data_IF_590695730884
#
_entry.id   IF_590695730884
#
_cell.length_a   1.000
_cell.length_b   1.000
_cell.length_c   1.000
_cell.angle_alpha   90.00
_cell.angle_beta   90.00
_cell.angle_gamma   90.00
#
_symmetry.space_group_name_H-M   'P 1'
#
loop_
_entity.id
_entity.type
_entity.pdbx_description
1 polymer ?
#
# COMPACT_ATOMS: atom_id res chain seq x y z
N UNK A 1 3.98 -1.06 -13.76
CA UNK A 1 3.51 -1.07 -11.84
C UNK A 1 3.73 0.68 -11.83
N UNK A 2 2.94 1.17 -11.36
CA UNK A 2 3.40 2.52 -10.33
C UNK A 2 3.87 2.38 -9.55
N UNK A 3 4.53 3.23 -9.03
CA UNK A 3 5.52 3.49 -7.83
C UNK A 3 5.14 5.11 -7.37
N UNK A 4 5.52 5.44 -6.35
CA UNK A 4 5.79 6.52 -4.94
C UNK A 4 6.36 6.03 -4.03
N UNK A 5 7.09 7.03 -3.61
CA UNK A 5 8.20 7.13 -2.81
C UNK A 5 7.42 7.06 -1.19
N UNK A 6 8.36 7.10 -0.19
CA UNK A 6 8.03 7.47 0.87
C UNK A 6 7.71 8.78 1.21
N UNK A 7 8.46 9.96 0.75
CA UNK A 7 8.90 11.18 0.62
C UNK A 7 8.02 11.49 -0.05
N UNK A 8 7.47 11.24 -1.51
CA UNK A 8 6.34 11.46 -2.56
C UNK A 8 4.82 11.27 -1.60
N UNK A 9 4.64 9.85 -0.56
CA UNK A 9 3.69 9.58 -0.48
C UNK A 9 3.25 10.65 0.89
N UNK A 10 4.67 11.08 1.76
CA UNK A 10 4.53 11.77 3.42
C UNK A 10 3.70 13.27 2.51
N UNK A 11 4.19 13.39 2.06
CA UNK A 11 3.84 14.86 1.11
C UNK A 11 2.48 14.93 0.75
N UNK A 12 1.94 14.18 0.13
CA UNK A 12 0.43 14.10 -0.34
C UNK A 12 -0.52 13.86 0.89
N UNK A 13 0.15 13.07 2.05
CA UNK A 13 -0.38 13.29 3.22
C UNK A 13 -0.73 14.45 3.97
N UNK A 14 0.21 15.20 4.03
CA UNK A 14 0.71 16.26 4.82
C UNK A 14 -0.24 17.25 3.82
N UNK A 15 0.05 16.97 2.36
CA UNK A 15 -1.41 18.56 1.73
C UNK A 15 -2.85 17.90 2.20
N UNK A 16 -3.10 17.05 2.43
CA UNK A 16 -4.78 16.91 2.81
C UNK A 16 -5.39 16.11 1.50
N UNK A 17 -4.18 15.51 0.42
CA UNK A 17 -5.00 14.86 -0.35
C UNK A 17 -5.50 13.67 -0.18
N UNK A 18 -6.58 13.36 -1.14
CA UNK A 18 -7.27 11.98 -0.31
C UNK A 18 -6.01 11.06 -1.28
N UNK A 19 -5.40 9.99 -0.05
CA UNK A 19 -5.03 8.86 -0.54
C UNK A 19 -5.43 7.82 0.14
N UNK A 20 -5.69 6.39 -0.62
CA UNK A 20 -6.28 5.40 -0.47
C UNK A 20 -5.24 4.62 0.10
N UNK A 21 -5.06 3.72 0.67
CA UNK A 21 -4.20 2.95 1.35
C UNK A 21 -4.79 1.56 1.67
N UNK A 22 -3.94 0.88 1.49
CA UNK A 22 -4.02 -0.90 2.09
C UNK A 22 -2.98 -1.58 2.45
N UNK A 23 -2.44 -1.65 3.56
CA UNK A 23 -2.00 -2.66 4.54
C UNK A 23 -1.54 -3.72 4.56
N UNK A 24 -0.55 -4.70 3.36
CA UNK A 24 -1.04 -6.04 3.31
C UNK A 24 -0.54 -6.88 4.51
N UNK A 25 0.17 -6.53 4.72
CA UNK A 25 1.01 -7.03 5.93
C UNK A 25 0.22 -7.88 7.19
N UNK A 26 0.45 -8.66 8.00
CA UNK A 26 0.35 -9.27 9.22
C UNK A 26 -0.18 -8.56 9.96
N UNK A 27 -1.59 -8.58 10.47
CA UNK A 27 -1.87 -8.19 12.06
C UNK A 27 -0.65 -7.63 13.21
N UNK A 28 0.31 -8.58 13.35
CA UNK A 28 1.17 -8.05 13.91
C UNK A 28 2.46 -7.56 13.59
N UNK A 29 2.44 -6.90 12.47
CA UNK A 29 3.06 -5.53 12.03
C UNK A 29 2.65 -4.47 12.16
N UNK A 30 1.15 -4.64 11.99
CA UNK A 30 0.43 -3.24 11.96
C UNK A 30 0.24 -2.86 13.22
N UNK A 31 -0.01 -3.45 14.33
CA UNK A 31 -0.17 -3.00 15.60
C UNK A 31 1.66 -2.33 15.81
N UNK A 32 2.45 -2.96 15.24
CA UNK A 32 3.39 -2.70 15.70
C UNK A 32 3.69 -1.07 15.47
N UNK A 33 3.46 -0.92 14.00
CA UNK A 33 3.43 0.42 13.38
C UNK A 33 2.89 0.24 11.96
N UNK A 34 2.25 1.54 11.67
CA UNK A 34 1.33 1.79 10.27
C UNK A 34 0.72 3.03 10.37
N UNK A 35 0.38 3.47 8.93
CA UNK A 35 0.42 4.59 8.23
C UNK A 35 -1.00 4.71 7.87
N UNK A 36 -1.89 4.03 8.41
CA UNK A 36 -3.18 3.91 8.74
C UNK A 36 -3.69 2.83 6.91
N UNK A 37 -4.82 3.61 7.10
CA UNK A 37 -6.13 3.06 5.35
C UNK A 37 -6.38 1.54 6.01
N UNK A 38 -7.03 0.93 5.21
CA UNK A 38 -7.64 -0.33 5.08
C UNK A 38 -6.52 -1.62 5.54
N UNK A 39 -6.93 -2.62 6.31
CA UNK A 39 -5.82 -3.69 6.82
C UNK A 39 -6.73 -4.80 5.85
N UNK A 40 -5.65 -5.20 4.56
CA UNK A 40 -6.28 -6.68 4.34
C UNK A 40 -4.51 -7.35 4.19
N UNK A 41 -4.80 -7.95 4.91
CA UNK A 41 -3.14 -9.16 4.82
C UNK A 41 -3.31 -9.54 3.32
N UNK A 42 -1.93 -9.88 2.73
CA UNK A 42 -2.14 -10.18 1.50
C UNK A 42 -2.75 -11.71 1.05
N UNK A 43 -2.86 -12.28 2.33
CA UNK A 43 -3.86 -13.77 1.96
C UNK A 43 -4.66 -13.61 2.09
N UNK A 44 -5.50 -12.43 2.38
CA UNK A 44 -6.70 -12.32 2.34
C UNK A 44 -7.24 -11.23 1.32
N UNK A 45 -6.42 -10.83 0.32
CA UNK A 45 -6.87 -10.26 -0.94
C UNK A 45 -7.96 -10.77 -1.75
N UNK A 46 -7.76 -11.79 -2.37
CA UNK A 46 -8.59 -12.66 -2.80
C UNK A 46 -10.10 -12.60 -2.56
N UNK A 47 -10.06 -12.36 -1.29
CA UNK A 47 -11.58 -12.64 -0.90
C UNK A 47 -12.29 -10.67 -0.47
N UNK A 48 -11.92 -9.63 -0.99
CA UNK A 48 -11.88 -8.45 -0.42
C UNK A 48 -11.64 -7.65 -1.60
N UNK A 49 -11.95 -7.92 -3.22
CA UNK A 49 -11.46 -7.24 -4.49
C UNK A 49 -12.73 -6.39 -4.32
N UNK A 50 -13.89 -6.72 -3.79
CA UNK A 50 -14.65 -5.39 -3.98
C UNK A 50 -14.37 -4.63 -3.01
N UNK A 51 -13.52 -3.94 -2.10
CA UNK A 51 -13.59 -3.27 -1.60
C UNK A 51 -12.03 -2.71 -1.94
N UNK A 52 -11.56 -3.00 -3.05
CA UNK A 52 -10.64 -1.82 -3.20
C UNK A 52 -11.32 -1.24 -4.82
N UNK A 53 -11.14 -0.10 -5.15
CA UNK A 53 -11.75 0.79 -5.91
C UNK A 53 -10.77 0.56 -7.04
N UNK A 54 -11.78 0.57 -8.06
CA UNK A 54 -11.05 0.61 -9.69
C UNK A 54 -10.78 1.95 -10.07
N UNK A 55 -11.33 3.63 -9.92
CA UNK A 55 -11.57 4.39 -10.35
C UNK A 55 -10.30 5.55 -9.83
N UNK A 56 -9.66 4.90 -8.98
CA UNK A 56 -8.90 5.96 -8.54
C UNK A 56 -7.63 5.20 -7.89
N UNK A 57 -6.17 6.02 -7.86
CA UNK A 57 -5.08 5.15 -7.67
C UNK A 57 -5.25 4.58 -6.27
N UNK A 58 -4.54 3.49 -5.48
CA UNK A 58 -4.74 3.09 -4.55
C UNK A 58 -2.89 2.26 -4.21
N UNK A 59 -2.66 3.17 -3.32
CA UNK A 59 -1.37 3.06 -2.98
C UNK A 59 -1.28 1.25 -1.81
N UNK A 60 -0.73 0.55 -1.86
CA UNK A 60 -0.51 -0.81 -1.54
C UNK A 60 1.00 -0.95 -0.85
N UNK A 61 0.95 -1.44 0.67
CA UNK A 61 2.33 -1.02 1.48
C UNK A 61 2.35 -2.41 1.57
N UNK A 62 3.94 -3.00 2.02
CA UNK A 62 4.52 -3.98 2.87
C UNK A 62 5.46 -3.41 4.00
N UNK A 63 6.36 -4.40 4.57
CA UNK A 63 7.59 -3.57 4.89
C UNK A 63 8.38 -3.16 4.13
N UNK A 64 8.97 -3.89 3.14
CA UNK A 64 9.95 -3.80 2.56
C UNK A 64 9.63 -3.10 0.89
N UNK A 65 7.94 -3.48 0.57
CA UNK A 65 7.93 -3.11 -0.86
C UNK A 65 7.76 -4.28 -1.51
N UNK A 66 8.51 -5.38 -1.00
CA UNK A 66 8.25 -6.64 -1.91
C UNK A 66 7.26 -7.51 -2.04
N UNK A 67 6.24 -7.63 -0.56
CA UNK A 67 4.92 -8.45 -0.91
C UNK A 67 4.42 -7.82 -1.33
N UNK A 68 4.55 -6.34 -1.54
CA UNK A 68 3.42 -5.41 -2.33
C UNK A 68 3.22 -5.26 -3.98
N UNK A 69 4.82 -5.65 -4.04
CA UNK A 69 4.94 -5.65 -5.58
C UNK A 69 4.06 -6.90 -6.02
N UNK A 70 4.24 -7.96 -5.48
CA UNK A 70 3.99 -9.59 -6.12
C UNK A 70 2.34 -9.27 -5.96
N UNK A 71 1.84 -8.23 -4.30
CA UNK A 71 0.44 -8.68 -4.66
C UNK A 71 -0.06 -7.51 -5.79
N UNK A 72 0.26 -6.45 -6.44
CA UNK A 72 -0.18 -6.08 -7.35
C UNK A 72 -0.30 -6.59 -8.34
N UNK A 73 1.05 -7.47 -8.55
CA UNK A 73 0.93 -8.18 -9.97
C UNK A 73 -0.03 -9.25 -10.15
N UNK A 74 -0.38 -9.90 -9.24
CA UNK A 74 -1.38 -10.79 -9.43
C UNK A 74 -2.91 -10.23 -9.04
N UNK A 75 -3.26 -8.96 -8.60
CA UNK A 75 -4.08 -7.81 -9.23
C UNK A 75 -4.21 -7.51 -10.51
N UNK A 76 -2.99 -6.74 -10.93
CA UNK A 76 -3.25 -6.74 -12.24
C UNK A 76 -3.64 -7.88 -13.32
N UNK A 77 -3.31 -8.76 -12.69
CA UNK A 77 -3.99 -10.30 -13.99
C UNK A 77 -5.58 -10.13 -13.42
N UNK A 78 -6.13 -9.54 -12.64
CA UNK A 78 -7.41 -10.05 -11.97
C UNK A 78 -8.39 -8.38 -12.62
N UNK A 79 -7.22 -7.64 -13.42
CA UNK A 79 -8.47 -6.63 -13.81
C UNK A 79 -7.85 -4.92 -13.69
N UNK A 80 -6.86 -4.69 -11.79
CA UNK A 80 -6.72 -3.67 -11.26
C UNK A 80 -5.62 -3.20 -12.07
N UNK A 81 -5.64 -1.88 -12.67
CA UNK A 81 -4.89 -0.53 -13.44
C UNK A 81 -4.24 0.39 -12.35
N UNK A 82 -5.06 0.40 -11.23
CA UNK A 82 -4.80 1.68 -10.66
C UNK A 82 -3.95 1.49 -9.14
N UNK A 83 -3.37 0.24 -9.44
CA UNK A 83 -2.42 0.05 -7.91
C UNK A 83 -0.93 0.34 -7.80
N UNK A 84 -1.06 1.22 -6.74
CA UNK A 84 0.65 1.62 -6.39
C UNK A 84 1.65 1.36 -5.15
N UNK A 85 2.66 0.84 -5.63
CA UNK A 85 3.60 0.29 -4.72
C UNK A 85 4.37 1.20 -4.03
N UNK A 86 4.46 1.10 -2.23
CA UNK A 86 5.06 2.02 -1.82
C UNK A 86 7.01 1.37 -1.96
N UNK A 87 7.47 2.50 -2.55
CA UNK A 87 8.75 1.81 -2.68
C UNK A 87 9.26 1.95 -1.78
N UNK A 88 9.75 0.51 -1.35
CA UNK A 88 10.76 0.57 -0.10
C UNK A 88 10.19 0.65 1.49
N UNK A 89 8.72 0.46 1.09
CA UNK A 89 7.52 0.06 2.09
C UNK A 89 7.98 0.91 3.91
N UNK A 90 7.51 0.27 4.51
CA UNK A 90 7.48 0.44 6.20
C UNK A 90 8.77 1.00 6.59
N UNK A 91 10.10 0.72 5.62
CA UNK A 91 11.59 0.63 6.24
C UNK A 91 11.45 1.96 5.51
N UNK A 92 11.48 2.18 4.12
CA UNK A 92 11.48 3.50 3.93
C UNK A 92 10.89 4.73 4.40
N UNK A 93 10.28 4.07 4.50
CA UNK A 93 8.77 5.45 5.52
C UNK A 93 9.46 5.84 7.24
N UNK A 94 10.15 4.54 7.91
CA UNK A 94 10.31 5.33 9.06
C UNK A 94 11.81 5.57 8.77
N UNK A 95 12.75 5.35 7.72
CA UNK A 95 13.98 5.89 7.09
C UNK A 95 13.95 7.96 7.13
N UNK A 96 12.47 8.53 6.80
CA UNK A 96 12.37 9.49 6.69
C UNK A 96 12.37 10.95 8.14
N UNK A 97 12.16 9.63 9.22
CA UNK A 97 12.20 10.73 10.84
C UNK A 97 13.55 10.38 11.14
N UNK A 98 14.62 9.87 10.47
CA UNK A 98 16.22 9.83 10.88
C UNK A 98 16.53 11.36 10.50
#
# INVERSE_FOLDING_TARGET
MKQITARELKEKLESNAEVLLIDIREGWERELFNIGGLHIPMGELPEHLSEIPKDRDVVLYCEKGIRSTKAIQRLEGAGFQNLVNLSGGMKAWKSLAE
#
